data_IF_216831954669
#
_entry.id   IF_216831954669
#
_cell.length_a   1.000
_cell.length_b   1.000
_cell.length_c   1.000
_cell.angle_alpha   90.00
_cell.angle_beta   90.00
_cell.angle_gamma   90.00
#
_symmetry.space_group_name_H-M   'P 1'
#
loop_
_entity.id
_entity.type
_entity.pdbx_description
1 polymer ?
#
# COMPACT_ATOMS: atom_id res chain seq x y z
N UNK A 1 0.82 11.99 -9.61
CA UNK A 1 0.35 10.61 -8.75
C UNK A 1 -0.44 9.60 -9.49
N UNK A 2 -0.20 8.37 -9.68
CA UNK A 2 -0.89 7.63 -10.91
C UNK A 2 -1.68 6.30 -9.70
N UNK A 3 -2.34 6.01 -10.06
CA UNK A 3 -3.79 4.92 -9.85
C UNK A 3 -3.75 3.59 -10.46
N UNK A 4 -3.46 2.51 -10.13
CA UNK A 4 -3.93 1.22 -11.18
C UNK A 4 -4.42 0.34 -10.27
N UNK A 5 -5.42 -0.30 -10.57
CA UNK A 5 -6.13 -1.40 -10.43
C UNK A 5 -5.82 -2.18 -10.78
N UNK A 6 -5.63 -3.34 -9.74
CA UNK A 6 -4.77 -4.99 -10.27
C UNK A 6 -6.20 -5.52 -9.87
N UNK A 7 -7.42 -5.71 -9.02
CA UNK A 7 -8.35 -6.04 -9.11
C UNK A 7 -9.95 -5.50 -8.72
N UNK A 8 -10.56 -5.68 -9.31
CA UNK A 8 -12.26 -4.16 -9.27
C UNK A 8 -13.17 -6.03 -8.45
N UNK A 9 -13.20 -6.72 -8.69
CA UNK A 9 -14.18 -7.77 -8.28
C UNK A 9 -14.08 -7.87 -6.42
N UNK A 10 -15.83 -8.09 -6.31
CA UNK A 10 -16.33 -8.06 -4.87
C UNK A 10 -16.68 -9.75 -4.75
N UNK A 11 -15.64 -10.22 -3.77
CA UNK A 11 -16.19 -11.52 -2.92
C UNK A 11 -15.08 -12.38 -3.44
N UNK A 12 -15.55 -12.50 -5.09
CA UNK A 12 -14.76 -13.61 -5.75
C UNK A 12 -14.56 -13.23 -6.89
N UNK A 13 -13.18 -13.72 -7.73
CA UNK A 13 -12.05 -13.24 -8.79
C UNK A 13 -13.58 -13.87 -10.05
N UNK A 14 -13.33 -13.60 -10.46
CA UNK A 14 -13.91 -13.86 -12.33
C UNK A 14 -13.10 -13.62 -13.36
N UNK A 15 -13.37 -14.73 -14.33
CA UNK A 15 -12.90 -14.42 -15.58
C UNK A 15 -12.00 -13.35 -15.79
N UNK A 16 -12.95 -12.37 -15.78
CA UNK A 16 -12.41 -10.77 -16.09
C UNK A 16 -11.62 -10.30 -15.17
N UNK A 17 -11.88 -10.61 -13.58
CA UNK A 17 -11.96 -9.31 -12.67
C UNK A 17 -10.95 -10.18 -11.67
N UNK A 18 -10.34 -9.68 -11.27
CA UNK A 18 -9.45 -10.12 -9.80
C UNK A 18 -10.05 -9.67 -8.59
N UNK A 19 -10.40 -9.79 -7.58
CA UNK A 19 -10.32 -9.28 -6.17
C UNK A 19 -9.83 -8.17 -6.02
N UNK A 20 -10.21 -7.95 -5.05
CA UNK A 20 -9.59 -6.18 -4.93
C UNK A 20 -8.42 -6.60 -4.37
N UNK A 21 -7.82 -5.02 -5.20
CA UNK A 21 -6.65 -4.19 -4.89
C UNK A 21 -6.32 -3.33 -5.57
N UNK A 22 -5.89 -2.18 -4.85
CA UNK A 22 -5.26 -0.96 -5.82
C UNK A 22 -4.11 -0.64 -5.62
N UNK A 23 -3.03 0.01 -6.37
CA UNK A 23 -1.90 0.37 -6.37
C UNK A 23 -2.05 1.78 -6.64
N UNK A 24 -1.09 2.43 -5.65
CA UNK A 24 -0.79 3.92 -6.05
C UNK A 24 0.81 4.00 -6.44
N UNK A 25 0.86 4.76 -7.24
CA UNK A 25 2.55 5.25 -7.25
C UNK A 25 2.69 6.56 -7.33
N UNK A 26 3.12 6.78 -5.76
CA UNK A 26 3.24 8.69 -5.55
C UNK A 26 4.24 9.32 -6.49
N UNK A 27 4.14 10.45 -7.04
CA UNK A 27 4.85 11.32 -7.85
C UNK A 27 6.21 11.02 -7.14
N UNK A 28 6.77 11.53 -8.54
CA UNK A 28 8.73 11.62 -7.93
C UNK A 28 9.33 10.18 -6.94
N UNK A 29 8.59 8.94 -6.69
CA UNK A 29 9.07 7.78 -6.00
C UNK A 29 9.15 6.64 -6.59
N UNK A 30 10.48 5.99 -6.23
CA UNK A 30 10.50 5.22 -6.69
C UNK A 30 9.83 3.72 -5.95
N UNK A 31 8.51 4.10 -5.64
CA UNK A 31 7.43 3.02 -4.68
C UNK A 31 6.51 2.74 -4.81
N UNK A 32 5.56 1.72 -4.85
CA UNK A 32 4.40 1.37 -5.06
C UNK A 32 3.35 1.02 -3.25
N UNK A 33 2.25 1.53 -3.55
CA UNK A 33 1.78 1.44 -2.19
C UNK A 33 0.44 0.49 -2.85
N UNK A 34 -0.08 -0.10 -1.95
CA UNK A 34 -1.17 -1.32 -2.47
C UNK A 34 -2.17 -0.88 -1.16
N UNK A 35 -3.81 -0.90 -1.51
CA UNK A 35 -4.74 -0.88 -1.26
C UNK A 35 -5.37 -1.74 -0.92
N UNK A 36 -5.50 -2.70 -0.04
CA UNK A 36 -5.55 -4.30 0.06
C UNK A 36 -4.90 -4.88 -0.40
N UNK A 37 -5.01 -6.75 -0.51
CA UNK A 37 -4.26 -7.33 -0.94
C UNK A 37 -4.93 -8.79 -1.15
N UNK A 38 -6.12 -8.70 -2.13
CA UNK A 38 -6.97 -9.86 -2.30
C UNK A 38 -6.37 -11.27 -3.00
N UNK A 39 -6.80 -12.25 -3.00
CA UNK A 39 -5.85 -13.41 -3.96
C UNK A 39 -5.64 -12.95 -4.52
N UNK A 40 -4.01 -13.76 -5.58
CA UNK A 40 -3.84 -13.16 -6.50
C UNK A 40 -3.34 -12.13 -7.24
N UNK A 41 -3.43 -10.72 -6.25
CA UNK A 41 -3.01 -9.79 -6.65
C UNK A 41 -0.88 -9.58 -6.79
N UNK A 42 -0.55 -10.60 -6.53
CA UNK A 42 0.91 -10.92 -7.18
C UNK A 42 1.19 -10.86 -8.51
N UNK A 43 0.10 -12.19 -9.03
CA UNK A 43 -0.27 -12.36 -10.25
C UNK A 43 -0.49 -11.14 -11.14
N UNK A 44 -1.55 -10.50 -10.75
CA UNK A 44 -1.80 -9.20 -11.52
C UNK A 44 -0.94 -7.77 -11.16
N UNK A 45 0.22 -7.72 -10.39
CA UNK A 45 1.90 -7.15 -10.37
C UNK A 45 2.67 -7.69 -11.96
N UNK A 46 2.67 -8.96 -11.56
CA UNK A 46 3.13 -9.20 -13.06
C UNK A 46 2.74 -9.15 -14.25
N UNK A 47 1.56 -8.83 -14.71
CA UNK A 47 1.22 -8.28 -15.60
C UNK A 47 0.91 -6.87 -15.70
N UNK A 48 1.10 -6.33 -14.56
CA UNK A 48 1.13 -4.95 -14.75
C UNK A 48 2.57 -4.16 -15.07
N UNK A 49 2.96 -2.98 -15.10
CA UNK A 49 3.75 -1.72 -15.44
C UNK A 49 4.34 -1.73 -14.23
N UNK A 50 3.87 -2.43 -12.96
CA UNK A 50 4.41 -2.30 -12.00
C UNK A 50 5.45 -2.88 -11.52
N UNK A 51 6.33 -2.32 -10.48
CA UNK A 51 7.45 -3.24 -9.91
C UNK A 51 7.47 -3.99 -8.60
N UNK A 52 7.07 -5.36 -8.74
CA UNK A 52 6.72 -5.94 -7.66
C UNK A 52 7.88 -5.52 -6.17
N UNK A 53 9.41 -5.08 -6.71
CA UNK A 53 10.61 -5.05 -5.75
C UNK A 53 10.12 -3.42 -5.26
N UNK A 54 9.51 -2.44 -5.99
CA UNK A 54 8.95 -1.17 -5.28
C UNK A 54 7.92 -0.94 -4.20
N UNK A 55 7.06 -2.12 -4.14
CA UNK A 55 5.75 -2.32 -2.51
C UNK A 55 6.64 -1.64 -1.97
N UNK A 56 6.29 -0.98 -1.06
CA UNK A 56 6.95 -0.34 0.14
C UNK A 56 6.20 -0.47 1.47
N UNK A 57 4.82 -0.16 0.79
CA UNK A 57 3.66 0.28 2.12
C UNK A 57 2.17 -0.93 1.32
N UNK A 58 1.60 -1.36 2.44
CA UNK A 58 0.50 -2.09 2.10
C UNK A 58 -0.88 -1.89 3.02
N UNK A 59 -1.66 -1.09 2.78
CA UNK A 59 -3.12 -0.31 3.66
C UNK A 59 -4.06 -1.58 3.52
N UNK A 60 -4.38 -2.25 4.37
CA UNK A 60 -5.61 -3.47 4.19
C UNK A 60 -6.73 -2.39 4.85
N UNK A 61 -7.75 -2.61 4.44
CA UNK A 61 -9.11 -2.01 4.55
C UNK A 61 -9.95 -2.41 5.76
N UNK A 62 -9.97 -3.87 5.65
CA UNK A 62 -10.39 -5.20 6.59
C UNK A 62 -10.30 -6.08 6.12
N UNK A 63 -10.65 -7.32 7.23
CA UNK A 63 -10.27 -8.78 7.28
C UNK A 63 -11.55 -9.43 6.47
N UNK A 64 -11.78 -9.41 4.90
CA UNK A 64 -12.48 -10.22 4.40
C UNK A 64 -11.04 -11.32 3.60
N UNK A 65 -11.41 -12.02 2.98
CA UNK A 65 -10.38 -12.81 2.18
C UNK A 65 -10.08 -12.31 1.53
N UNK A 66 -11.16 -11.59 0.42
CA UNK A 66 -10.78 -10.68 -1.46
C UNK A 66 -10.08 -9.98 -1.04
N UNK A 67 -9.75 -9.48 0.56
CA UNK A 67 -8.85 -8.03 0.33
C UNK A 67 -7.84 -8.05 0.99
N UNK A 68 -7.23 -9.23 1.50
CA UNK A 68 -6.24 -10.06 2.68
C UNK A 68 -5.46 -11.28 2.23
N UNK A 69 -6.40 -12.27 1.80
CA UNK A 69 -5.74 -13.68 1.37
C UNK A 69 -4.18 -13.46 0.30
N UNK A 70 -4.28 -12.96 -0.47
CA UNK A 70 -3.05 -12.74 -1.37
C UNK A 70 -1.47 -12.10 -0.87
N UNK A 71 -1.66 -11.50 0.14
CA UNK A 71 -1.16 -10.91 1.32
C UNK A 71 0.36 -11.85 1.85
N UNK A 72 0.12 -13.31 2.18
CA UNK A 72 0.98 -13.99 2.45
C UNK A 72 2.29 -14.09 1.47
N UNK A 73 1.45 -14.44 0.16
CA UNK A 73 1.80 -15.00 -0.83
C UNK A 73 2.87 -14.05 -1.87
N UNK A 74 2.37 -12.70 -1.56
CA UNK A 74 2.71 -11.18 -2.06
C UNK A 74 4.47 -11.51 -1.45
N UNK A 75 4.39 -11.09 0.19
CA UNK A 75 5.22 -11.19 0.71
C UNK A 75 6.33 -11.85 0.86
N UNK A 76 5.83 -12.91 0.53
CA UNK A 76 6.80 -14.46 0.30
C UNK A 76 7.47 -13.88 -1.06
N UNK A 77 6.85 -13.64 -1.90
CA UNK A 77 7.80 -13.47 -3.63
C UNK A 77 8.33 -12.25 -3.40
N UNK A 78 8.20 -10.86 -2.35
CA UNK A 78 8.80 -9.90 -2.55
C UNK A 78 10.53 -10.40 -1.59
N UNK A 79 10.48 -11.43 -0.80
CA UNK A 79 11.69 -11.71 -0.07
C UNK A 79 12.64 -12.42 -1.20
N UNK A 80 11.69 -13.16 -2.33
CA UNK A 80 12.96 -13.78 -3.35
C UNK A 80 13.74 -12.55 -4.25
N UNK A 81 12.97 -11.19 -4.36
CA UNK A 81 13.77 -10.32 -4.98
C UNK A 81 15.16 -10.20 -4.70
N UNK A 82 16.27 -9.33 -5.61
CA UNK A 82 17.39 -9.27 -5.22
C UNK A 82 17.56 -8.10 -4.23
N UNK A 83 16.55 -7.25 -4.73
CA UNK A 83 16.30 -5.43 -3.73
C UNK A 83 15.16 -5.63 -3.14
N UNK A 84 14.83 -6.29 -2.08
CA UNK A 84 13.84 -6.58 -1.59
C UNK A 84 14.26 -5.63 -0.45
N UNK A 85 13.21 -4.61 -0.18
CA UNK A 85 13.02 -3.04 0.94
C UNK A 85 12.04 -3.15 2.09
N UNK A 86 12.24 -2.43 2.73
CA UNK A 86 11.86 -2.77 3.99
C UNK A 86 9.98 -2.25 3.76
N UNK A 87 9.04 -3.57 3.94
CA UNK A 87 7.48 -3.18 3.54
C UNK A 87 6.67 -3.02 4.95
N UNK A 88 6.19 -2.12 4.76
CA UNK A 88 5.18 -1.43 6.31
C UNK A 88 3.61 -1.82 5.78
N UNK A 89 3.05 -2.83 6.70
CA UNK A 89 1.50 -3.36 6.47
C UNK A 89 1.29 -2.39 7.87
N UNK A 90 -0.54 -2.01 7.25
CA UNK A 90 -1.30 -0.95 7.83
C UNK A 90 -2.43 -1.34 7.66
N UNK A 91 -3.48 -2.06 9.24
CA UNK A 91 -4.53 -2.41 8.75
C UNK A 91 -5.33 -2.87 10.23
N UNK A 92 -6.47 -3.64 10.20
CA UNK A 92 -7.11 -3.68 11.55
C UNK A 92 -6.34 -4.84 12.30
N UNK A 93 -6.58 -4.58 13.89
CA UNK A 93 -6.46 -5.14 14.83
C UNK A 93 -5.58 -6.73 14.79
N UNK A 94 -6.71 -8.03 14.15
CA UNK A 94 -6.41 -8.86 13.62
C UNK A 94 -5.10 -9.32 12.49
N UNK A 95 -4.86 -8.24 11.87
CA UNK A 95 -3.89 -8.51 10.72
C UNK A 95 -2.65 -8.59 11.56
N UNK A 96 -2.12 -8.11 12.66
CA UNK A 96 -0.63 -8.73 12.89
C UNK A 96 -0.50 -10.50 13.72
N UNK A 97 -1.68 -10.88 14.03
CA UNK A 97 -1.67 -12.08 14.43
C UNK A 97 -2.49 -13.55 13.24
N UNK A 98 -2.83 -12.88 12.04
CA UNK A 98 -3.00 -13.21 10.81
C UNK A 98 -1.37 -13.27 10.21
N UNK A 99 -0.42 -12.33 10.02
CA UNK A 99 0.79 -12.60 9.86
C UNK A 99 1.39 -13.48 10.23
N UNK A 100 1.45 -13.44 12.05
CA UNK A 100 2.16 -13.87 12.61
C UNK A 100 2.12 -15.42 12.84
N UNK A 101 0.68 -15.76 12.79
CA UNK A 101 0.20 -17.26 12.69
C UNK A 101 0.72 -18.05 11.30
N UNK A 102 0.11 -17.28 10.67
CA UNK A 102 0.39 -17.81 8.91
C UNK A 102 2.06 -18.09 8.82
N UNK A 103 2.84 -17.01 9.52
CA UNK A 103 4.50 -17.02 9.32
C UNK A 103 5.15 -18.36 9.65
N UNK A 104 4.44 -18.69 11.13
CA UNK A 104 4.76 -19.90 12.03
C UNK A 104 4.32 -20.94 11.43
N UNK A 105 3.35 -21.13 10.90
CA UNK A 105 2.99 -22.48 10.08
C UNK A 105 3.40 -22.64 8.97
N UNK A 106 3.81 -21.94 8.16
CA UNK A 106 4.48 -22.01 6.79
C UNK A 106 5.80 -21.56 7.19
N UNK A 107 6.39 -21.47 7.60
CA UNK A 107 7.84 -21.17 8.00
C UNK A 107 8.57 -19.59 7.29
N UNK A 108 7.72 -19.51 6.90
CA UNK A 108 7.58 -17.85 6.06
C UNK A 108 8.63 -16.99 7.17
N UNK A 109 9.68 -16.48 6.43
CA UNK A 109 10.74 -15.55 6.87
C UNK A 109 11.20 -14.83 5.88
N UNK A 110 11.11 -13.40 6.26
CA UNK A 110 11.72 -12.34 5.50
C UNK A 110 13.18 -12.10 5.61
N UNK A 111 14.16 -11.93 4.39
CA UNK A 111 15.28 -11.30 4.70
C UNK A 111 15.39 -10.01 4.55
N UNK A 112 14.07 -9.38 4.15
CA UNK A 112 14.02 -7.71 4.74
C UNK A 112 12.62 -7.31 5.95
N UNK A 113 13.59 -5.75 5.93
CA UNK A 113 12.52 -5.04 7.29
C UNK A 113 10.89 -5.24 7.16
N UNK A 114 9.81 -6.30 7.83
CA UNK A 114 8.74 -6.32 7.51
C UNK A 114 7.83 -5.76 8.98
N UNK A 115 7.46 -4.70 8.40
CA UNK A 115 6.60 -3.86 9.98
C UNK A 115 5.02 -4.32 9.94
N UNK A 116 4.48 -4.72 10.60
CA UNK A 116 3.00 -4.98 10.94
C UNK A 116 2.46 -3.77 11.71
N UNK A 117 1.70 -2.91 11.30
CA UNK A 117 1.08 -1.59 12.34
C UNK A 117 -0.36 -1.95 12.58
N UNK A 118 -1.21 -1.97 13.81
CA UNK A 118 -2.82 -1.88 13.76
C UNK A 118 -2.75 -0.19 12.97
N UNK A 119 -4.35 -0.38 12.69
CA UNK A 119 -4.80 1.15 12.76
C UNK A 119 -5.76 1.56 13.51
N UNK A 120 -5.87 3.17 14.11
CA UNK A 120 -7.16 3.53 14.34
C UNK A 120 -7.20 4.84 13.98
N UNK A 121 -8.53 5.22 14.32
CA UNK A 121 -9.11 6.35 13.68
C UNK A 121 -7.82 7.89 13.46
N UNK A 122 -7.70 8.26 12.86
CA UNK A 122 -6.69 9.79 12.50
C UNK A 122 -5.73 9.30 11.69
N UNK A 123 -4.28 9.75 12.18
CA UNK A 123 -2.81 9.64 11.37
C UNK A 123 -2.38 8.32 11.37
N UNK A 124 -2.03 7.60 10.26
CA UNK A 124 -0.99 6.49 10.30
C UNK A 124 -0.43 6.59 9.47
N UNK A 125 0.22 7.40 8.65
CA UNK A 125 1.48 7.39 8.26
C UNK A 125 1.99 8.96 7.75
N UNK A 126 2.65 9.48 8.01
CA UNK A 126 3.40 10.94 7.87
C UNK A 126 4.57 11.16 7.47
N UNK A 127 5.29 11.44 6.18
CA UNK A 127 6.34 11.77 5.89
C UNK A 127 6.81 13.52 5.06
N UNK A 128 7.76 13.50 4.93
CA UNK A 128 7.64 15.18 4.40
C UNK A 128 6.73 15.45 3.29
N UNK A 129 6.31 14.53 2.57
CA UNK A 129 5.60 14.71 1.00
C UNK A 129 4.29 14.21 1.66
N UNK A 130 3.67 13.51 2.25
CA UNK A 130 2.68 12.98 2.15
C UNK A 130 1.73 12.17 3.74
N UNK A 131 0.81 12.41 3.58
CA UNK A 131 -0.16 12.17 4.86
C UNK A 131 -1.13 11.18 4.73
N UNK A 132 -0.94 10.08 5.01
CA UNK A 132 -2.28 8.95 5.31
C UNK A 132 -2.88 8.66 6.52
N UNK A 133 -4.12 9.28 6.64
CA UNK A 133 -5.47 8.94 7.40
C UNK A 133 -6.47 8.25 7.30
N UNK A 134 -7.09 7.81 8.00
CA UNK A 134 -7.84 6.27 8.38
C UNK A 134 -9.22 7.15 9.32
N UNK A 135 -10.58 6.51 8.56
CA UNK A 135 -11.50 7.26 9.68
C UNK A 135 -11.88 5.52 9.01
N UNK A 136 -13.20 5.08 10.06
CA UNK A 136 -14.01 3.51 10.18
C UNK A 136 -15.22 4.10 9.24
N UNK A 137 -15.68 2.79 8.47
CA UNK A 137 -16.39 2.69 7.89
C UNK A 137 -17.93 1.44 8.22
N UNK A 138 -19.12 1.96 7.72
CA UNK A 138 -19.61 1.37 7.90
C UNK A 138 -19.72 -0.30 7.13
N UNK A 139 -19.56 -1.06 7.75
CA UNK A 139 -19.12 -2.68 7.12
C UNK A 139 -19.60 -4.11 8.30
N UNK A 140 -19.52 -5.11 7.77
CA UNK A 140 -19.97 -6.14 8.87
C UNK A 140 -18.84 -6.24 9.57
N UNK A 141 -17.50 -6.36 9.38
CA UNK A 141 -16.13 -6.34 9.74
C UNK A 141 -15.51 -4.71 10.51
N UNK A 142 -15.09 -4.69 11.46
CA UNK A 142 -14.45 -3.14 11.40
C UNK A 142 -13.19 -3.20 10.13
N UNK A 143 -13.41 -1.81 9.33
CA UNK A 143 -13.41 -1.34 8.28
C UNK A 143 -12.76 -0.07 8.80
N UNK A 144 -11.96 0.36 7.36
CA UNK A 144 -11.12 1.44 7.31
C UNK A 144 -11.27 1.95 5.99
N UNK A 145 -11.61 3.48 5.84
CA UNK A 145 -11.49 3.90 4.65
C UNK A 145 -9.94 5.18 4.56
N UNK A 146 -8.86 5.02 4.01
CA UNK A 146 -7.74 5.59 3.41
C UNK A 146 -8.10 6.94 3.07
N UNK A 147 -7.31 7.52 3.49
CA UNK A 147 -7.15 9.40 2.79
C UNK A 147 -5.56 9.08 2.75
N UNK A 148 -5.06 9.32 1.64
CA UNK A 148 -3.69 9.70 1.39
C UNK A 148 -3.84 11.38 0.57
N UNK A 149 -2.76 12.01 1.22
CA UNK A 149 -2.82 13.53 1.34
C UNK A 149 -1.13 13.59 0.95
N UNK A 150 -1.34 14.18 -0.52
CA UNK A 150 0.28 15.09 -0.71
C UNK A 150 -0.06 16.42 -0.21
N UNK A 151 1.04 16.37 0.62
CA UNK A 151 1.45 18.05 1.08
C UNK A 151 1.50 19.05 0.29
N UNK A 152 1.45 20.96 0.78
CA UNK A 152 1.61 21.62 -0.38
C UNK A 152 2.83 21.26 -0.56
N UNK A 153 3.28 21.66 -1.86
CA UNK A 153 4.80 21.98 -1.70
C UNK A 153 4.96 23.47 -2.07
N UNK A 154 6.08 23.70 -1.93
CA UNK A 154 6.74 25.16 -2.25
C UNK A 154 5.90 25.75 -3.50
N UNK A 155 5.54 26.90 -3.96
CA UNK A 155 5.08 27.40 -5.11
C UNK A 155 6.57 27.59 -5.88
N UNK A 156 6.62 27.17 -7.26
CA UNK A 156 7.23 27.45 -7.86
C UNK A 156 8.20 29.26 -7.58
N UNK A 157 9.54 29.09 -8.00
CA UNK A 157 10.37 30.85 -7.73
C UNK A 157 9.95 31.76 -9.27
N UNK A 158 9.32 32.34 -8.49
CA UNK A 158 9.28 33.48 -9.40
C UNK A 158 10.96 34.68 -9.60
N UNK A 159 11.09 33.73 -10.62
CA UNK A 159 12.05 34.51 -11.23
C UNK A 159 12.23 35.61 -11.99
N UNK A 160 11.04 36.56 -12.55
CA UNK A 160 10.66 37.61 -12.75
C UNK A 160 10.68 38.36 -11.91
N UNK A 161 9.79 37.86 -10.99
CA UNK A 161 9.99 39.04 -9.71
C UNK A 161 11.04 39.05 -8.58
N UNK A 162 12.18 37.61 -8.53
CA UNK A 162 13.33 37.95 -8.19
C UNK A 162 14.15 38.98 -8.93
N UNK A 163 13.83 38.71 -10.10
CA UNK A 163 15.03 40.21 -11.09
C UNK A 163 14.54 41.55 -10.71
N UNK A 164 13.26 41.82 -10.84
CA UNK A 164 12.41 42.92 -10.27
C UNK A 164 12.97 43.27 -9.01
N UNK A 165 13.20 42.51 -8.32
CA UNK A 165 13.54 42.78 -6.75
C UNK A 165 15.38 43.04 -6.58
N UNK A 166 15.90 42.80 -7.73
CA UNK A 166 17.09 42.88 -8.07
C UNK A 166 18.07 42.13 -7.35
N UNK A 167 17.42 40.72 -6.82
CA UNK A 167 17.94 39.16 -6.33
C UNK A 167 19.18 38.34 -7.35
N UNK A 168 20.02 38.71 -7.40
CA UNK A 168 20.93 38.14 -8.73
C UNK A 168 20.23 36.83 -9.11
#
# INVERSE_FOLDING_TARGET
MRITFLGTSAGVPTRARNVSCVALRPPQRAEVWLFDCGEGTQHQLLRSDLNISQVSRIFITHMHGDHMLGLMGLLATCGMTAHARAIDIYGPRPLADYVREVSRRTQFQTNYPLGVREVSEGLIFEDEEFVVTCAPLKHRLPAFGFRVTEKDRPGHFDVEKARELGIP
#
